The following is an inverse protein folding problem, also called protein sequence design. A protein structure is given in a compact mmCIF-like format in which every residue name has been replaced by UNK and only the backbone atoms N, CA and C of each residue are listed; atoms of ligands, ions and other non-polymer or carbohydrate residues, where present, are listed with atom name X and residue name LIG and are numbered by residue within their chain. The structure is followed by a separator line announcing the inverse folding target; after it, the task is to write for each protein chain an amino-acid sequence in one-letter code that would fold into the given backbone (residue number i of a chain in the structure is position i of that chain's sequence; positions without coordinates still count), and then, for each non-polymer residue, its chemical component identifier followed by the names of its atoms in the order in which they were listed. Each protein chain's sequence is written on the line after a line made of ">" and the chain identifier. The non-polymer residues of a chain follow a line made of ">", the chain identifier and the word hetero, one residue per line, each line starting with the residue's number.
data_IF_738825463736
#
_entry.id   IF_738825463736
#
_cell.length_a   1.000
_cell.length_b   1.000
_cell.length_c   1.000
_cell.angle_alpha   90.00
_cell.angle_beta   90.00
_cell.angle_gamma   90.00
#
_symmetry.space_group_name_H-M   'P 1'
#
loop_
_entity.id
_entity.type
_entity.pdbx_description
1 polymer ?
#
# COMPACT_ATOMS: atom_id res chain seq x y z
N UNK A 1 -27.18 15.54 32.96
CA UNK A 1 -26.09 14.30 32.98
C UNK A 1 -25.00 14.57 32.10
N UNK A 2 -23.77 14.98 32.94
CA UNK A 2 -22.82 15.39 32.00
C UNK A 2 -22.29 13.36 32.23
N UNK A 3 -20.35 13.42 32.15
CA UNK A 3 -19.42 14.41 31.20
C UNK A 3 -19.20 13.59 30.03
N UNK A 4 -18.83 14.54 29.20
CA UNK A 4 -16.92 15.24 29.33
C UNK A 4 -15.78 13.74 29.12
N UNK A 5 -15.04 13.91 28.28
CA UNK A 5 -13.87 13.75 28.15
C UNK A 5 -13.07 13.19 26.63
N UNK A 6 -12.05 13.59 25.88
CA UNK A 6 -11.06 13.63 26.04
C UNK A 6 -10.28 12.71 25.21
N UNK A 7 -9.75 13.05 23.80
CA UNK A 7 -8.53 13.55 23.80
C UNK A 7 -8.25 13.31 22.04
N UNK A 8 -7.48 15.18 22.08
CA UNK A 8 -6.94 15.14 21.03
C UNK A 8 -5.42 14.50 20.86
N UNK A 9 -5.25 13.41 20.59
CA UNK A 9 -3.76 12.56 20.65
C UNK A 9 -3.05 13.33 19.55
N UNK A 10 -2.54 14.50 19.74
CA UNK A 10 -1.68 15.58 18.83
C UNK A 10 -0.43 14.65 19.16
N UNK A 11 0.04 13.22 18.44
CA UNK A 11 1.31 12.70 18.53
C UNK A 11 2.63 13.43 18.65
N UNK A 12 3.68 13.74 19.28
CA UNK A 12 4.94 14.37 19.27
C UNK A 12 5.41 14.42 18.10
N UNK A 13 5.20 16.04 17.56
CA UNK A 13 6.38 15.81 16.51
C UNK A 13 7.61 16.46 17.09
N UNK A 14 8.23 15.09 16.38
CA UNK A 14 9.93 14.83 16.20
C UNK A 14 10.38 15.97 15.41
N UNK A 15 10.82 16.84 16.36
CA UNK A 15 12.32 17.61 15.89
C UNK A 15 12.95 16.96 15.36
N UNK A 16 13.04 16.25 14.19
CA UNK A 16 14.24 15.74 13.58
C UNK A 16 15.43 16.71 13.13
N UNK A 17 16.30 17.09 13.95
CA UNK A 17 17.23 17.45 13.42
C UNK A 17 18.13 17.39 12.15
N UNK A 18 18.27 18.73 11.13
CA UNK A 18 19.54 18.54 10.37
C UNK A 18 20.49 17.84 10.59
N UNK A 19 20.75 16.69 10.35
CA UNK A 19 22.72 16.30 10.47
C UNK A 19 23.11 16.28 9.16
N UNK A 20 23.69 17.17 8.56
CA UNK A 20 24.32 17.83 7.59
C UNK A 20 24.97 17.02 7.27
N UNK A 21 24.74 15.66 6.62
CA UNK A 21 26.14 14.91 5.78
C UNK A 21 26.04 15.47 4.63
N UNK A 22 27.12 16.30 3.72
CA UNK A 22 27.70 16.55 2.89
C UNK A 22 28.15 16.13 1.80
N UNK A 23 27.25 15.73 0.84
CA UNK A 23 27.76 15.19 -0.60
C UNK A 23 26.91 14.27 -1.29
N UNK A 24 25.90 13.99 -0.67
CA UNK A 24 24.65 12.67 -1.53
C UNK A 24 23.30 13.09 -0.44
N UNK A 25 22.55 14.53 -0.65
CA UNK A 25 21.32 14.48 -0.15
C UNK A 25 20.24 13.50 -0.81
N UNK A 26 19.91 12.25 -0.64
CA UNK A 26 19.06 11.38 -0.69
C UNK A 26 17.66 11.87 -0.21
N UNK A 27 17.12 13.03 -0.66
CA UNK A 27 15.69 13.91 -0.19
C UNK A 27 15.10 13.03 -0.22
N UNK A 28 15.13 11.15 0.04
CA UNK A 28 13.73 10.79 0.28
C UNK A 28 12.85 11.12 1.80
N UNK A 29 11.56 11.72 1.25
CA UNK A 29 10.98 11.65 2.92
C UNK A 29 10.35 10.08 2.67
N UNK A 30 10.59 9.80 4.20
CA UNK A 30 10.09 8.43 4.94
C UNK A 30 8.63 8.71 4.51
N UNK A 31 7.87 7.67 3.88
CA UNK A 31 6.25 7.52 4.35
C UNK A 31 5.74 6.94 6.10
N UNK A 32 5.01 8.00 6.83
CA UNK A 32 4.35 7.67 8.11
C UNK A 32 3.81 6.55 7.97
N UNK A 33 2.93 5.94 8.62
CA UNK A 33 1.92 4.68 8.81
C UNK A 33 0.53 5.16 8.46
N UNK A 34 0.39 7.11 8.59
CA UNK A 34 -0.70 7.60 7.86
C UNK A 34 -0.65 7.58 6.79
N UNK A 35 0.58 8.23 5.98
CA UNK A 35 0.86 7.55 4.83
C UNK A 35 0.61 6.61 3.83
N UNK A 36 0.86 5.55 4.65
CA UNK A 36 0.75 3.80 4.22
C UNK A 36 0.02 3.98 3.72
N UNK A 37 -1.57 4.24 4.96
CA UNK A 37 -2.80 4.06 5.46
C UNK A 37 -3.62 4.82 4.16
N UNK A 38 -3.68 6.08 4.10
CA UNK A 38 -4.01 6.54 2.90
C UNK A 38 -3.52 6.41 1.66
N UNK A 39 -2.32 5.72 1.17
CA UNK A 39 -2.18 5.79 -0.12
C UNK A 39 -2.63 4.28 -0.21
N UNK A 40 -2.83 3.32 0.36
CA UNK A 40 -3.24 2.10 0.84
C UNK A 40 -4.71 2.44 0.37
N UNK A 41 -5.53 3.11 1.39
CA UNK A 41 -7.56 3.61 1.11
C UNK A 41 -7.30 4.23 -0.48
N UNK A 42 -6.64 5.03 -0.77
CA UNK A 42 -6.90 5.85 -2.48
C UNK A 42 -6.53 4.33 -3.11
N UNK A 43 -5.87 3.80 -3.16
CA UNK A 43 -5.37 2.40 -4.35
C UNK A 43 -6.76 1.48 -4.34
N UNK A 44 -7.45 0.86 -2.64
CA UNK A 44 -8.14 0.85 -3.35
C UNK A 44 -9.84 0.97 -3.40
N UNK A 45 -10.04 1.91 -3.42
CA UNK A 45 -11.28 3.29 -2.83
C UNK A 45 -11.19 4.04 -4.52
N UNK A 46 -10.47 5.21 -4.82
CA UNK A 46 -10.05 6.34 -5.19
C UNK A 46 -10.49 5.82 -6.99
N UNK A 47 -11.42 5.73 -7.49
CA UNK A 47 -12.33 5.44 -8.97
C UNK A 47 -11.64 6.32 -10.14
N UNK A 48 -10.78 7.74 -9.60
CA UNK A 48 -10.43 8.79 -10.59
C UNK A 48 -9.02 8.17 -10.61
N UNK A 49 -7.65 7.41 -10.01
CA UNK A 49 -6.95 6.98 -10.60
C UNK A 49 -7.20 5.48 -11.40
N UNK A 50 -6.28 5.62 -12.56
CA UNK A 50 -6.47 4.11 -13.57
C UNK A 50 -5.98 3.47 -12.61
N UNK A 51 -7.02 1.87 -12.93
CA UNK A 51 -6.88 0.88 -12.73
C UNK A 51 -5.90 0.49 -12.36
N UNK A 52 -4.78 0.21 -13.18
CA UNK A 52 -3.49 0.12 -13.14
C UNK A 52 -2.35 0.59 -12.05
N UNK A 53 -2.46 1.56 -12.00
CA UNK A 53 -1.99 2.27 -11.01
C UNK A 53 -2.77 2.11 -9.26
N UNK A 54 -3.83 1.86 -9.47
CA UNK A 54 -4.13 1.44 -8.40
C UNK A 54 -3.96 -0.07 -7.82
N UNK A 55 -4.03 -1.03 -9.11
CA UNK A 55 -3.50 -2.43 -8.66
C UNK A 55 -2.29 -2.60 -8.27
N UNK A 56 -1.35 -1.61 -9.00
CA UNK A 56 0.24 -1.57 -8.91
C UNK A 56 0.45 -0.64 -7.31
N UNK A 57 0.01 0.55 -7.08
CA UNK A 57 0.20 0.59 -5.79
C UNK A 57 -0.09 0.44 -4.65
N UNK A 58 -1.61 -0.81 -4.57
CA UNK A 58 -1.87 -1.70 -3.30
C UNK A 58 -1.23 -2.49 -3.62
N UNK A 59 -0.13 -3.07 -4.48
CA UNK A 59 0.98 -3.86 -4.32
C UNK A 59 1.99 -4.00 -4.08
N UNK A 60 2.71 -2.55 -4.10
CA UNK A 60 3.65 -2.15 -3.55
C UNK A 60 3.39 -1.46 -1.93
N UNK A 61 2.49 -1.28 -1.49
CA UNK A 61 2.08 -0.62 -0.07
C UNK A 61 1.60 -1.86 1.07
N UNK A 62 1.09 -2.99 0.08
CA UNK A 62 0.68 -4.11 1.10
C UNK A 62 1.89 -5.47 0.53
N UNK A 63 2.41 -5.70 0.17
CA UNK A 63 3.41 -6.79 -0.11
C UNK A 63 4.66 -6.48 -0.12
N UNK A 64 5.12 -5.02 -0.15
CA UNK A 64 6.47 -4.46 -0.63
C UNK A 64 7.16 -4.86 -1.54
N UNK A 65 6.51 -5.06 -2.94
CA UNK A 65 6.69 -5.42 -4.25
C UNK A 65 6.94 -4.30 -4.78
N UNK A 66 8.90 -4.78 -5.25
CA UNK A 66 9.19 -3.84 -6.10
C UNK A 66 8.23 -3.39 -7.81
N UNK A 67 8.58 -2.52 -8.31
CA UNK A 67 8.22 -2.36 -9.80
C UNK A 67 8.50 -3.17 -10.40
N UNK A 68 9.62 -3.52 -10.83
CA UNK A 68 10.45 -4.51 -11.84
C UNK A 68 9.49 -6.05 -11.37
N UNK A 69 9.14 -6.42 -10.18
CA UNK A 69 8.54 -7.69 -10.31
C UNK A 69 6.99 -7.74 -10.48
N UNK A 70 6.42 -6.50 -10.28
CA UNK A 70 4.75 -6.20 -10.71
C UNK A 70 4.95 -6.60 -12.08
N UNK A 71 6.17 -5.86 -12.67
CA UNK A 71 6.39 -5.54 -14.71
C UNK A 71 6.30 -7.05 -14.99
N UNK A 72 6.76 -7.96 -14.52
CA UNK A 72 6.66 -9.61 -14.58
C UNK A 72 5.67 -10.52 -14.15
N UNK A 73 4.78 -9.60 -13.45
CA UNK A 73 3.25 -10.13 -12.72
C UNK A 73 2.28 -10.80 -14.70
N UNK A 74 2.07 -12.58 -14.12
CA UNK A 74 1.15 -12.67 -15.22
C UNK A 74 -0.13 -12.65 -14.57
N UNK A 75 -1.41 -13.02 -15.66
CA UNK A 75 -2.33 -13.67 -14.72
C UNK A 75 -2.62 -14.30 -14.10
N UNK A 76 -1.76 -15.65 -14.51
CA UNK A 76 -1.76 -17.03 -14.48
C UNK A 76 -1.11 -17.38 -12.97
N UNK A 77 -0.20 -16.21 -12.47
CA UNK A 77 0.13 -15.98 -10.39
C UNK A 77 -1.11 -16.03 -9.90
N UNK A 78 -2.39 -14.88 -10.05
CA UNK A 78 -3.61 -14.98 -9.74
C UNK A 78 -4.43 -15.93 -9.47
N UNK A 79 -4.53 -16.29 -8.35
CA UNK A 79 -5.52 -17.48 -8.39
C UNK A 79 -6.99 -17.20 -7.58
N UNK A 80 -8.13 -17.54 -7.93
CA UNK A 80 -9.41 -17.45 -7.36
C UNK A 80 -9.98 -18.54 -6.56
N UNK A 81 -10.12 -19.23 -5.17
CA UNK A 81 -10.03 -20.11 -4.50
C UNK A 81 -11.61 -19.93 -3.62
N UNK A 82 -12.25 -21.01 -3.23
CA UNK A 82 -13.40 -20.59 -2.15
C UNK A 82 -12.80 -20.04 -0.97
N UNK A 83 -11.39 -20.00 -0.44
CA UNK A 83 -10.93 -20.00 0.75
C UNK A 83 -10.66 -18.26 0.26
N UNK A 84 -10.25 -17.96 -0.65
CA UNK A 84 -10.12 -16.19 -0.90
C UNK A 84 -9.03 -16.25 -2.59
N UNK A 85 -8.71 -14.85 -2.60
CA UNK A 85 -7.73 -14.85 -3.52
C UNK A 85 -6.13 -14.74 -3.39
N UNK A 86 -5.05 -15.56 -4.32
CA UNK A 86 -4.33 -16.09 -3.64
C UNK A 86 -3.58 -15.22 -5.12
N UNK A 87 -2.44 -14.28 -5.08
CA UNK A 87 -1.46 -14.04 -5.62
C UNK A 87 -0.05 -14.77 -5.53
N UNK A 88 0.69 -15.14 -6.06
CA UNK A 88 1.87 -16.41 -6.13
C UNK A 88 3.23 -14.74 -6.29
N UNK A 89 3.48 -14.52 -5.62
CA UNK A 89 5.08 -14.25 -5.99
C UNK A 89 6.12 -14.98 -5.69
N UNK A 90 6.98 -15.06 -6.67
CA UNK A 90 8.07 -15.88 -6.98
C UNK A 90 7.72 -17.44 -6.52
N UNK A 91 7.94 -17.80 -5.40
CA UNK A 91 7.31 -18.78 -5.07
C UNK A 91 5.92 -19.28 -3.81
N UNK A 92 5.74 -18.00 -3.48
CA UNK A 92 5.19 -18.34 -2.21
C UNK A 92 3.54 -17.14 -2.79
N UNK A 93 2.34 -18.20 -2.22
CA UNK A 93 0.84 -17.98 -2.46
C UNK A 93 0.85 -16.86 -1.41
N UNK A 94 0.93 -15.63 -1.40
CA UNK A 94 -0.33 -14.57 -0.75
C UNK A 94 -1.48 -14.30 -0.86
N UNK A 95 -2.22 -14.07 0.53
CA UNK A 95 -3.49 -13.71 0.08
C UNK A 95 -3.79 -12.46 -0.04
N UNK A 96 -4.78 -11.89 -1.25
CA UNK A 96 -4.87 -10.60 -1.46
C UNK A 96 -6.54 -10.46 -0.95
N UNK A 97 -6.33 -9.10 -0.53
CA UNK A 97 -7.13 -8.60 0.44
C UNK A 97 -8.67 -8.96 -0.86
N UNK A 98 -9.87 -9.09 -0.22
CA UNK A 98 -11.13 -9.04 -1.66
C UNK A 98 -11.37 -8.29 -2.34
N UNK A 99 -11.13 -6.65 -1.50
CA UNK A 99 -11.08 -5.54 -2.65
C UNK A 99 -10.10 -5.46 -3.87
N UNK A 100 -8.88 -5.78 -3.42
CA UNK A 100 -7.99 -5.81 -4.66
C UNK A 100 -8.16 -6.67 -5.44
N UNK A 101 -8.72 -8.14 -4.79
CA UNK A 101 -8.51 -9.28 -5.91
C UNK A 101 -9.83 -8.80 -6.77
N UNK A 102 -10.94 -7.98 -6.52
CA UNK A 102 -11.66 -7.77 -7.29
C UNK A 102 -11.46 -6.70 -8.40
N UNK A 103 -10.14 -5.93 -7.83
CA UNK A 103 -9.84 -4.99 -8.84
C UNK A 103 -8.91 -5.43 -10.23
N UNK A 104 -8.57 -6.74 -9.44
CA UNK A 104 -7.31 -7.59 -10.63
C UNK A 104 -8.38 -8.34 -11.26
N UNK A 105 -9.33 -8.62 -10.90
CA UNK A 105 -10.19 -9.82 -11.84
C UNK A 105 -10.34 -8.80 -12.59
N UNK A 106 -11.39 -7.28 -12.66
CA UNK A 106 -11.54 -6.50 -13.39
C UNK A 106 -10.84 -6.24 -14.70
N UNK A 107 -9.74 -6.48 -14.63
CA UNK A 107 -8.59 -6.41 -15.40
C UNK A 107 -7.91 -7.14 -16.44
N UNK A 108 -8.77 -8.60 -16.01
CA UNK A 108 -8.52 -9.38 -17.39
C UNK A 108 -9.27 -9.62 -17.77
#
# INVERSE_FOLDING_TARGET
>A
MLPAVVLAGQGPQVRRGRRSIEGLTFAGSFLTEHDYTHHLRRCLTDSTLPRQVRITGALVVLHALPLSRISELTTTQFRRTPEGAFLTLGRHPVLVPPRLALLIEEQM
#
